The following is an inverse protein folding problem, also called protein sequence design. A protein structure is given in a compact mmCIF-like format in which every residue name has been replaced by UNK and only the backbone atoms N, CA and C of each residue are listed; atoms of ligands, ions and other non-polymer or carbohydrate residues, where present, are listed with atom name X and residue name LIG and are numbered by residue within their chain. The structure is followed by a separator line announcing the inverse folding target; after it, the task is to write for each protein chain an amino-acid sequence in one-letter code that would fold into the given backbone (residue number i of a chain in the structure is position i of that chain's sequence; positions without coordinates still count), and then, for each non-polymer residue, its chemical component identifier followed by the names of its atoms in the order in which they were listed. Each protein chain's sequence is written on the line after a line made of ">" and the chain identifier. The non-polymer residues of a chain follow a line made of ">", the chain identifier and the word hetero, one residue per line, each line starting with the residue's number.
data_IF_737424695839
#
_entry.id   IF_737424695839
#
_cell.length_a   1.000
_cell.length_b   1.000
_cell.length_c   1.000
_cell.angle_alpha   90.00
_cell.angle_beta   90.00
_cell.angle_gamma   90.00
#
_symmetry.space_group_name_H-M   'P 1'
#
loop_
_entity.id
_entity.type
_entity.pdbx_description
1 polymer ?
#
# COMPACT_ATOMS: atom_id res chain seq x y z
N UNK A 1 -11.63 -1.55 3.40
CA UNK A 1 -10.61 -2.49 4.06
C UNK A 1 -10.15 -2.93 4.95
N UNK A 2 -10.31 -2.30 5.95
CA UNK A 2 -9.68 -2.86 7.10
C UNK A 2 -11.20 -3.92 8.06
N UNK A 3 -12.46 -3.72 7.79
CA UNK A 3 -13.29 -4.69 8.13
C UNK A 3 -12.84 -6.06 6.95
N UNK A 4 -12.85 -5.96 6.12
CA UNK A 4 -12.05 -7.03 4.88
C UNK A 4 -11.16 -8.31 5.61
N UNK A 5 -9.81 -7.13 6.05
CA UNK A 5 -8.20 -7.80 6.37
C UNK A 5 -8.92 -8.56 7.80
N UNK A 6 -9.94 -7.68 8.69
CA UNK A 6 -10.17 -8.64 9.84
C UNK A 6 -11.20 -10.06 9.93
N UNK A 7 -11.77 -9.44 8.82
CA UNK A 7 -12.22 -10.85 8.73
C UNK A 7 -11.71 -11.98 8.22
N UNK A 8 -10.80 -11.73 6.97
CA UNK A 8 -9.65 -12.58 6.49
C UNK A 8 -8.23 -13.38 7.48
N UNK A 9 -8.53 -12.78 8.44
CA UNK A 9 -7.57 -12.98 9.52
C UNK A 9 -7.88 -13.11 10.41
N UNK A 10 -9.11 -14.07 10.92
CA UNK A 10 -9.73 -14.17 12.14
C UNK A 10 -9.00 -14.86 12.60
N UNK A 11 -8.46 -15.90 12.32
CA UNK A 11 -7.92 -16.83 13.00
C UNK A 11 -6.62 -16.98 14.02
N UNK A 12 -6.42 -15.51 13.84
CA UNK A 12 -4.97 -14.75 14.62
C UNK A 12 -5.67 -13.79 15.56
N UNK A 13 -4.95 -14.46 17.05
CA UNK A 13 -5.29 -13.97 18.13
C UNK A 13 -5.55 -12.60 18.25
N UNK A 14 -6.46 -12.17 19.07
CA UNK A 14 -7.05 -10.26 19.19
C UNK A 14 -5.69 -9.98 19.63
N UNK A 15 -5.00 -10.29 20.28
CA UNK A 15 -3.83 -9.65 21.05
C UNK A 15 -2.46 -9.45 19.89
N UNK A 16 -3.08 -9.93 18.28
CA UNK A 16 -1.98 -10.34 17.27
C UNK A 16 -2.20 -9.38 16.47
N UNK A 17 -3.41 -9.88 15.93
CA UNK A 17 -4.34 -9.17 14.93
C UNK A 17 -4.63 -7.38 14.90
N UNK A 18 -4.95 -7.16 16.07
CA UNK A 18 -5.19 -5.96 16.41
C UNK A 18 -4.17 -4.42 16.20
N UNK A 19 -3.22 -5.12 16.66
CA UNK A 19 -2.01 -4.16 16.41
C UNK A 19 -1.26 -4.65 15.08
N UNK A 20 -1.25 -5.63 14.35
CA UNK A 20 -1.53 -5.86 12.89
C UNK A 20 -1.81 -4.94 11.74
N UNK A 21 -3.47 -4.94 12.32
CA UNK A 21 -4.24 -3.79 11.28
C UNK A 21 -4.03 -2.37 11.87
N UNK A 22 -4.15 -2.12 12.99
CA UNK A 22 -3.54 -1.05 13.60
C UNK A 22 -2.57 -0.52 13.23
N UNK A 23 -1.18 -1.24 13.52
CA UNK A 23 0.14 -0.48 12.39
C UNK A 23 0.16 -0.62 11.31
N UNK A 24 -0.41 -1.29 10.26
CA UNK A 24 -0.41 -1.29 9.30
C UNK A 24 -1.35 -0.39 8.63
N UNK A 25 -2.48 0.55 9.29
CA UNK A 25 -3.05 1.50 8.50
C UNK A 25 -2.61 2.61 8.97
N UNK A 26 -1.58 2.87 10.27
CA UNK A 26 -0.19 3.80 10.33
C UNK A 26 0.88 3.98 9.05
N UNK A 27 0.72 2.88 8.89
CA UNK A 27 1.92 2.43 7.68
C UNK A 27 1.69 3.12 6.61
N UNK A 28 0.27 3.02 6.10
CA UNK A 28 -0.31 3.48 4.74
C UNK A 28 -0.38 4.92 5.08
N UNK A 29 -0.72 5.20 5.94
CA UNK A 29 -0.87 7.19 6.62
C UNK A 29 0.63 7.53 6.46
N UNK A 30 0.99 7.17 7.17
CA UNK A 30 2.90 8.11 6.97
C UNK A 30 2.82 7.99 5.58
N UNK A 31 2.93 6.84 5.14
CA UNK A 31 3.49 7.05 3.78
C UNK A 31 2.72 7.48 2.83
N UNK A 32 1.26 8.12 3.05
CA UNK A 32 0.87 8.71 2.00
C UNK A 32 1.16 10.86 2.56
N UNK A 33 1.82 10.73 4.08
CA UNK A 33 2.03 11.76 4.44
C UNK A 33 2.86 12.20 4.05
N UNK A 34 4.27 11.63 3.68
CA UNK A 34 5.50 11.46 3.02
C UNK A 34 6.53 11.47 4.24
N UNK A 35 6.50 11.01 5.27
CA UNK A 35 6.89 10.73 6.35
C UNK A 35 7.70 9.47 6.20
N UNK A 36 8.85 9.37 5.93
CA UNK A 36 9.59 8.29 5.48
C UNK A 36 10.10 7.68 6.85
N UNK A 37 10.65 8.41 8.08
CA UNK A 37 11.07 7.76 9.11
C UNK A 37 9.76 7.07 9.93
N UNK A 38 8.20 7.74 10.40
CA UNK A 38 7.67 6.89 10.67
C UNK A 38 7.22 5.62 9.69
N UNK A 39 7.06 5.54 8.69
CA UNK A 39 6.98 4.68 7.31
C UNK A 39 7.69 3.21 7.99
N UNK A 40 9.60 3.51 8.05
CA UNK A 40 10.70 2.72 8.63
C UNK A 40 9.99 2.02 9.99
N UNK A 41 9.73 3.16 10.93
CA UNK A 41 9.15 2.54 12.17
C UNK A 41 8.23 1.79 12.42
N UNK A 42 7.31 1.42 11.79
CA UNK A 42 6.04 0.94 11.46
C UNK A 42 6.23 -0.38 10.86
N UNK A 43 6.78 -0.43 9.73
CA UNK A 43 7.89 -1.80 9.05
C UNK A 43 8.52 -2.53 9.96
N UNK A 44 9.01 -1.71 10.70
CA UNK A 44 9.71 -2.61 11.52
C UNK A 44 8.65 -3.14 12.73
N UNK A 45 7.62 -2.56 13.55
CA UNK A 45 6.97 -2.81 14.32
C UNK A 45 5.90 -4.11 13.57
N UNK A 46 5.63 -4.05 12.20
CA UNK A 46 5.36 -4.64 11.68
C UNK A 46 5.84 -6.43 11.15
N UNK A 47 7.22 -5.94 11.48
CA UNK A 47 8.03 -7.34 11.45
C UNK A 47 7.86 -8.17 12.53
N UNK A 48 7.89 -7.04 13.60
CA UNK A 48 8.01 -8.19 15.22
C UNK A 48 6.35 -8.56 15.57
N UNK A 49 5.53 -8.00 15.25
CA UNK A 49 4.16 -8.52 14.79
C UNK A 49 3.80 -9.90 13.78
N UNK A 50 4.22 -10.07 12.94
CA UNK A 50 4.49 -10.54 11.82
C UNK A 50 5.07 -12.21 12.31
N UNK A 51 6.16 -11.84 12.62
CA UNK A 51 6.96 -12.82 13.36
C UNK A 51 6.56 -13.67 14.47
N UNK A 52 5.85 -12.85 15.75
CA UNK A 52 5.29 -13.61 16.78
C UNK A 52 3.90 -14.43 16.29
N UNK A 53 3.11 -14.09 14.83
CA UNK A 53 2.27 -14.69 14.09
C UNK A 53 3.08 -15.80 13.54
N UNK A 54 3.86 -15.68 13.08
CA UNK A 54 4.43 -17.17 12.51
C UNK A 54 5.14 -18.07 13.75
N UNK A 55 5.68 -17.56 14.69
CA UNK A 55 6.18 -18.13 15.62
C UNK A 55 4.61 -19.16 16.48
N UNK A 56 3.67 -17.94 16.78
CA UNK A 56 2.40 -18.63 17.55
C UNK A 56 2.12 -19.99 16.23
N UNK A 57 2.00 -19.57 14.64
CA UNK A 57 1.52 -20.61 14.01
C UNK A 57 2.27 -21.66 14.15
N UNK A 58 3.48 -21.63 13.97
CA UNK A 58 4.73 -22.63 13.80
C UNK A 58 4.47 -23.35 15.20
N UNK A 59 4.43 -23.09 16.52
CA UNK A 59 4.62 -23.77 17.84
C UNK A 59 3.32 -24.28 18.32
N UNK A 60 2.20 -24.00 17.98
CA UNK A 60 0.86 -24.11 18.25
C UNK A 60 0.58 -23.05 19.40
N UNK A 61 1.35 -22.36 19.86
CA UNK A 61 1.20 -21.27 20.52
C UNK A 61 1.16 -19.87 20.86
N UNK A 62 0.49 -19.23 20.63
CA UNK A 62 0.59 -17.92 20.00
C UNK A 62 0.67 -17.00 21.50
N UNK A 63 1.51 -16.18 21.73
CA UNK A 63 2.03 -14.98 22.21
C UNK A 63 0.64 -14.47 22.39
N UNK A 64 0.84 -13.67 24.08
CA UNK A 64 -0.18 -12.79 24.63
C UNK A 64 -0.58 -11.29 23.75
N UNK A 65 0.95 -10.99 23.23
CA UNK A 65 0.76 -9.66 22.62
C UNK A 65 2.42 -9.74 21.20
N UNK A 66 2.51 -8.84 20.70
CA UNK A 66 4.00 -8.84 19.77
C UNK A 66 4.99 -8.72 20.33
N UNK A 67 5.93 -9.69 20.43
CA UNK A 67 7.69 -9.15 21.12
C UNK A 67 9.01 -9.43 20.37
N UNK A 68 9.65 -8.49 20.15
CA UNK A 68 10.51 -8.60 19.39
C UNK A 68 11.43 -9.32 20.47
N UNK A 69 12.24 -10.61 18.78
CA UNK A 69 13.11 -11.34 19.06
C UNK A 69 14.33 -10.83 19.92
N UNK A 70 15.12 -11.08 20.85
CA UNK A 70 16.76 -10.82 21.00
C UNK A 70 17.25 -10.47 19.47
N UNK A 71 17.24 -11.57 18.73
CA UNK A 71 18.11 -11.22 17.62
C UNK A 71 16.85 -11.84 16.37
N UNK A 72 16.35 -10.95 15.48
CA UNK A 72 15.55 -11.07 14.20
C UNK A 72 15.61 -12.43 13.37
N UNK A 73 17.18 -12.13 12.96
CA UNK A 73 17.70 -12.93 11.50
C UNK A 73 17.72 -14.49 12.33
N UNK A 74 18.29 -15.09 13.42
CA UNK A 74 18.57 -16.05 14.45
C UNK A 74 17.03 -16.41 14.04
N UNK A 75 16.09 -15.41 14.73
CA UNK A 75 14.97 -15.91 15.03
C UNK A 75 13.86 -16.50 13.77
N UNK A 76 14.21 -15.71 12.76
CA UNK A 76 13.86 -16.00 11.55
C UNK A 76 14.27 -17.33 10.60
N UNK A 77 15.21 -17.60 10.60
CA UNK A 77 15.96 -18.51 10.44
C UNK A 77 15.55 -19.64 11.27
N UNK A 78 15.15 -19.75 12.57
CA UNK A 78 14.56 -21.17 13.14
C UNK A 78 13.51 -21.06 12.44
N UNK A 79 12.70 -20.54 11.86
CA UNK A 79 11.15 -20.86 11.59
C UNK A 79 11.37 -21.79 10.49
N UNK A 80 12.22 -21.81 9.47
CA UNK A 80 12.80 -22.93 8.22
C UNK A 80 12.88 -23.90 8.87
N UNK A 81 13.08 -24.80 9.93
CA UNK A 81 13.07 -26.24 10.82
C UNK A 81 11.46 -26.15 11.01
N UNK A 82 10.67 -26.03 11.14
CA UNK A 82 9.42 -26.23 11.31
C UNK A 82 8.35 -27.16 10.50
N UNK A 83 7.85 -28.01 10.91
CA UNK A 83 7.02 -28.82 10.09
C UNK A 83 6.68 -28.79 8.70
N UNK A 84 6.76 -29.79 7.89
CA UNK A 84 6.54 -29.56 6.65
C UNK A 84 5.25 -29.20 5.94
N UNK A 85 4.17 -29.95 7.25
CA UNK A 85 2.57 -29.20 7.32
C UNK A 85 2.95 -27.88 7.26
N UNK A 86 3.90 -27.07 7.54
CA UNK A 86 3.22 -25.66 7.16
C UNK A 86 3.86 -25.35 5.65
N UNK A 87 3.27 -24.64 5.22
CA UNK A 87 3.55 -24.00 4.10
C UNK A 87 5.20 -23.41 3.23
N UNK A 88 5.53 -23.47 2.74
CA UNK A 88 6.94 -22.33 2.51
C UNK A 88 7.16 -21.07 2.77
N UNK A 89 5.69 -20.50 2.30
CA UNK A 89 5.44 -18.88 2.68
C UNK A 89 5.79 -18.60 4.16
N UNK A 90 5.19 -19.64 4.99
CA UNK A 90 4.85 -19.11 6.65
C UNK A 90 6.93 -19.30 7.10
N UNK A 91 7.24 -20.70 6.88
CA UNK A 91 8.62 -21.28 7.23
C UNK A 91 9.83 -20.71 6.67
N UNK A 92 9.91 -20.12 5.35
CA UNK A 92 10.77 -19.35 4.45
C UNK A 92 10.44 -18.17 3.87
N UNK A 93 9.67 -18.01 2.91
CA UNK A 93 9.34 -16.74 2.54
C UNK A 93 8.90 -15.39 3.05
N UNK A 94 8.17 -15.05 4.19
CA UNK A 94 7.85 -14.27 4.80
C UNK A 94 9.04 -14.22 5.79
N UNK A 95 9.74 -14.83 6.34
CA UNK A 95 10.83 -14.74 7.56
C UNK A 95 11.63 -14.46 6.51
N UNK A 96 11.89 -14.75 5.17
CA UNK A 96 13.35 -13.79 4.67
C UNK A 96 12.70 -12.31 4.36
N UNK A 97 11.44 -11.78 3.89
CA UNK A 97 11.13 -10.33 3.87
C UNK A 97 11.45 -10.00 4.91
N UNK A 98 11.17 -10.02 6.35
CA UNK A 98 11.26 -10.35 7.59
C UNK A 98 13.17 -9.22 7.98
N UNK A 99 13.13 -10.19 7.48
CA UNK A 99 14.82 -10.24 8.13
C UNK A 99 15.61 -9.21 6.99
N UNK A 100 14.84 -9.08 5.65
CA UNK A 100 15.87 -7.98 4.67
C UNK A 100 15.07 -6.02 4.99
N UNK A 101 13.69 -6.48 5.62
CA UNK A 101 12.81 -5.00 5.92
C UNK A 101 13.54 -4.88 7.51
N UNK A 102 13.72 -5.83 7.86
CA UNK A 102 14.38 -5.44 9.40
C UNK A 102 15.91 -4.78 9.60
N UNK A 103 16.61 -5.34 8.55
CA UNK A 103 17.84 -4.73 8.36
C UNK A 103 17.96 -3.35 7.96
N UNK A 104 17.58 -3.49 6.76
CA UNK A 104 16.90 -1.77 6.38
C UNK A 104 16.75 -1.00 7.35
N UNK A 105 15.96 -1.36 8.14
CA UNK A 105 15.20 -0.42 8.83
C UNK A 105 16.39 -0.38 10.26
N UNK A 106 16.91 -1.29 10.26
CA UNK A 106 18.30 -0.83 11.62
C UNK A 106 19.12 -0.08 10.80
N UNK A 107 19.40 -0.20 9.84
CA UNK A 107 20.88 0.40 9.03
C UNK A 107 20.35 2.24 8.55
N UNK A 108 19.11 2.65 8.97
CA UNK A 108 18.72 4.07 8.46
C UNK A 108 18.79 5.15 10.31
N UNK A 109 18.70 5.94 10.17
CA UNK A 109 18.10 6.98 11.34
C UNK A 109 16.61 6.39 11.73
N UNK A 110 16.34 5.17 11.56
CA UNK A 110 14.75 5.40 12.20
C UNK A 110 14.91 5.03 13.68
N UNK A 111 14.23 6.28 14.49
CA UNK A 111 14.16 5.89 15.81
C UNK A 111 15.22 5.73 16.46
N UNK A 112 16.93 6.18 16.25
CA UNK A 112 17.86 6.24 17.07
C UNK A 112 18.19 7.09 16.06
N UNK A 113 19.23 7.92 16.97
CA UNK A 113 20.16 9.13 16.24
C UNK A 113 21.19 8.88 15.73
N UNK A 114 21.65 7.39 15.79
CA UNK A 114 22.92 7.04 15.79
C UNK A 114 22.77 6.26 14.04
N UNK A 115 22.26 6.69 13.07
CA UNK A 115 22.08 6.41 11.47
C UNK A 115 22.99 7.07 11.13
N UNK A 116 23.60 6.57 10.03
CA UNK A 116 24.17 7.88 9.44
C UNK A 116 23.46 8.06 7.82
N UNK A 117 22.36 7.40 7.69
CA UNK A 117 21.46 7.59 6.82
C UNK A 117 20.15 7.80 6.91
N UNK A 118 19.99 9.01 6.72
CA UNK A 118 18.34 9.39 6.79
C UNK A 118 17.34 8.46 5.98
N UNK A 119 16.29 8.23 6.44
CA UNK A 119 15.40 7.53 5.44
C UNK A 119 15.11 8.61 4.17
N UNK A 120 14.09 8.10 3.25
CA UNK A 120 14.46 8.36 1.86
C UNK A 120 13.24 7.50 1.06
N UNK A 121 12.24 8.36 0.54
CA UNK A 121 11.31 7.84 -0.48
C UNK A 121 11.49 6.04 -1.11
N UNK A 122 12.97 6.26 -1.55
CA UNK A 122 13.20 4.75 -1.78
C UNK A 122 13.32 4.03 -1.05
N UNK A 123 13.56 3.79 0.59
CA UNK A 123 13.07 3.13 1.61
C UNK A 123 11.74 3.12 1.94
N UNK A 124 11.55 4.07 1.83
CA UNK A 124 9.56 4.03 2.14
C UNK A 124 9.20 3.16 0.92
N UNK A 125 9.20 2.96 -0.11
CA UNK A 125 8.75 2.12 -0.48
C UNK A 125 9.06 0.56 -0.44
N UNK A 126 10.43 0.72 -0.51
CA UNK A 126 10.70 -0.91 -0.16
C UNK A 126 10.13 -1.25 1.45
N UNK A 127 9.80 -0.36 1.62
CA UNK A 127 9.06 -0.72 3.75
C UNK A 127 7.72 -0.86 3.01
N UNK A 128 7.10 -0.05 2.24
CA UNK A 128 5.82 -0.42 1.89
C UNK A 128 5.50 -1.22 1.39
N UNK A 129 6.13 -2.47 0.25
CA UNK A 129 5.89 -2.96 -0.82
C UNK A 129 6.50 -4.38 -0.11
N UNK A 130 6.82 -4.62 0.97
CA UNK A 130 7.41 -6.02 1.98
C UNK A 130 5.69 -5.37 2.63
N UNK A 131 6.04 -4.90 3.43
CA UNK A 131 4.59 -4.94 4.04
C UNK A 131 3.22 -5.00 3.94
N UNK A 132 3.12 -4.93 2.64
CA UNK A 132 2.04 -5.19 1.77
C UNK A 132 2.45 -6.46 1.36
N UNK A 133 2.92 -7.22 0.97
CA UNK A 133 3.77 -8.24 0.37
C UNK A 133 3.39 -9.39 1.54
N UNK A 134 4.05 -9.01 2.75
CA UNK A 134 3.97 -9.97 3.68
C UNK A 134 2.49 -9.98 4.50
N UNK A 135 1.16 -9.07 4.47
CA UNK A 135 0.05 -8.86 4.69
C UNK A 135 -0.65 -9.54 3.83
N UNK A 136 -0.66 -9.50 2.36
CA UNK A 136 -0.64 -10.47 1.54
C UNK A 136 -1.02 -12.10 1.33
N UNK A 137 0.28 -12.19 1.89
CA UNK A 137 0.50 -12.85 1.68
C UNK A 137 0.18 -14.40 3.64
N UNK A 138 -0.31 -13.73 4.35
CA UNK A 138 -0.65 -13.71 5.73
C UNK A 138 -2.19 -13.99 5.14
N UNK A 139 -2.63 -12.91 4.62
CA UNK A 139 -4.38 -13.20 4.00
C UNK A 139 -4.47 -14.75 3.02
N UNK A 140 -3.62 -15.07 1.98
CA UNK A 140 -3.51 -16.10 1.35
C UNK A 140 -3.19 -17.77 2.62
N UNK A 141 -2.30 -17.27 3.71
CA UNK A 141 -2.24 -18.50 4.43
C UNK A 141 -3.45 -18.82 5.42
N UNK A 142 -4.51 -17.51 5.59
CA UNK A 142 -5.50 -17.82 6.63
C UNK A 142 -6.74 -18.35 5.92
N UNK A 143 -6.75 -17.43 4.35
CA UNK A 143 -8.16 -17.63 4.01
C UNK A 143 -8.05 -18.76 2.90
N UNK A 144 -7.43 -20.49 3.16
CA UNK A 144 -6.97 -21.82 2.52
C UNK A 144 -8.78 -21.75 1.63
N UNK A 145 -9.56 -21.63 1.62
CA UNK A 145 -10.99 -22.09 1.16
C UNK A 145 -11.87 -21.44 0.27
N UNK A 146 -11.72 -20.10 0.51
CA UNK A 146 -12.01 -18.95 -1.10
C UNK A 146 -11.24 -18.05 -1.28
N UNK A 147 -10.63 -18.59 -2.62
CA UNK A 147 -9.40 -18.10 -3.70
C UNK A 147 -9.78 -16.65 -3.90
N UNK A 148 -11.36 -16.72 -4.25
CA UNK A 148 -11.83 -15.04 -5.52
C UNK A 148 -11.74 -14.26 -4.07
N UNK A 149 -12.29 -14.08 -3.01
CA UNK A 149 -12.08 -13.36 -2.27
C UNK A 149 -11.14 -13.06 -1.87
N UNK A 150 -10.12 -13.99 -1.90
CA UNK A 150 -8.44 -13.88 -1.12
C UNK A 150 -7.56 -12.66 -2.21
N UNK A 151 -8.30 -13.39 -3.44
CA UNK A 151 -7.46 -12.65 -4.58
C UNK A 151 -7.99 -11.62 -4.56
N UNK A 152 -9.08 -10.74 -4.70
CA UNK A 152 -9.48 -9.64 -4.73
C UNK A 152 -8.82 -8.55 -3.12
N UNK A 153 -8.99 -9.46 -2.23
CA UNK A 153 -8.63 -8.77 -0.91
C UNK A 153 -6.77 -8.52 -0.95
N UNK A 154 -6.28 -9.25 -1.45
CA UNK A 154 -4.75 -9.14 -1.72
C UNK A 154 -4.46 -8.35 -2.73
N UNK A 155 -5.46 -8.20 -3.78
CA UNK A 155 -5.45 -6.68 -4.90
C UNK A 155 -5.51 -5.41 -4.08
N UNK A 156 -6.65 -5.44 -2.97
CA UNK A 156 -6.94 -4.22 -2.70
C UNK A 156 -5.78 -3.68 -1.77
N UNK A 157 -5.19 -5.03 -0.74
CA UNK A 157 -4.25 -4.86 0.10
C UNK A 157 -2.77 -4.01 -0.59
N UNK A 158 -2.44 -4.22 -2.08
CA UNK A 158 -1.43 -4.18 -3.07
C UNK A 158 -1.36 -2.81 -3.86
N UNK A 159 -2.93 -2.47 -3.88
CA UNK A 159 -2.83 -1.03 -4.33
C UNK A 159 -1.70 -0.33 -4.56
N UNK A 160 -1.56 0.82 -5.36
CA UNK A 160 -0.36 1.46 -5.45
C UNK A 160 -1.22 3.02 -4.53
N UNK A 161 -0.35 3.20 -3.36
CA UNK A 161 -0.31 4.68 -2.78
C UNK A 161 0.07 5.79 -3.62
N UNK A 162 -1.14 6.85 -3.52
CA UNK A 162 -0.50 8.04 -4.78
C UNK A 162 -0.28 8.88 -3.86
N UNK A 163 0.95 9.66 -3.22
CA UNK A 163 0.94 10.35 -1.77
C UNK A 163 0.26 11.89 -2.85
N UNK A 164 0.72 11.96 -3.83
CA UNK A 164 -0.02 13.47 -4.43
C UNK A 164 -1.81 13.58 -4.50
N UNK A 165 -1.69 12.32 -4.13
CA UNK A 165 -3.26 12.60 -3.96
C UNK A 165 -4.11 12.05 -3.17
N UNK A 166 -4.77 12.68 -1.98
CA UNK A 166 -5.15 12.81 -0.83
C UNK A 166 -6.63 12.07 -1.38
N UNK A 167 -7.31 11.10 -0.93
CA UNK A 167 -8.62 10.79 -0.56
C UNK A 167 -8.60 10.32 0.71
N UNK A 168 -10.16 11.24 0.33
CA UNK A 168 -11.14 11.59 1.76
C UNK A 168 -12.11 10.81 1.62
N UNK A 169 -12.71 9.60 1.99
CA UNK A 169 -14.05 9.14 1.75
C UNK A 169 -14.29 8.99 0.46
N UNK A 170 -13.26 8.34 -0.45
CA UNK A 170 -14.10 8.57 -2.06
C UNK A 170 -13.67 9.86 -2.89
N UNK A 171 -13.96 10.78 -1.88
CA UNK A 171 -13.36 12.30 -2.49
C UNK A 171 -11.93 12.81 -2.54
N UNK A 172 -11.36 12.69 -3.84
CA UNK A 172 -10.00 13.19 -4.16
C UNK A 172 -9.37 14.29 -4.39
N UNK A 173 -8.10 14.53 -4.09
CA UNK A 173 -7.76 15.67 -4.41
C UNK A 173 -6.03 15.73 -4.59
N UNK A 174 -5.59 16.57 -5.29
CA UNK A 174 -4.30 16.71 -6.20
C UNK A 174 -3.49 17.44 -5.39
N UNK A 175 -2.80 17.45 -4.36
CA UNK A 175 -2.05 18.16 -3.44
C UNK A 175 -0.97 19.08 -3.83
N UNK A 176 -0.33 18.82 -5.36
CA UNK A 176 0.46 19.50 -6.01
C UNK A 176 0.06 20.70 -6.52
N UNK A 177 -0.20 21.62 -5.82
CA UNK A 177 -0.84 23.03 -6.35
C UNK A 177 -0.54 23.52 -7.59
N UNK A 178 0.53 23.06 -8.17
CA UNK A 178 1.23 23.87 -9.35
C UNK A 178 0.79 23.35 -10.61
N UNK A 179 0.47 21.69 -10.55
CA UNK A 179 -0.07 21.28 -12.03
C UNK A 179 -1.62 22.32 -12.49
N UNK A 180 -0.89 21.98 -13.63
CA UNK A 180 -2.22 22.54 -14.81
C UNK A 180 -3.37 21.23 -14.16
N UNK A 181 -5.06 22.06 -14.88
CA UNK A 181 -5.87 21.25 -15.22
C UNK A 181 -6.12 20.14 -15.57
N UNK A 182 -5.07 20.18 -16.81
CA UNK A 182 -4.90 19.08 -17.64
C UNK A 182 -4.01 18.00 -17.03
N UNK A 183 -2.83 18.75 -15.93
CA UNK A 183 -2.15 17.46 -15.74
C UNK A 183 -2.88 16.92 -14.22
N UNK A 184 -3.48 17.63 -13.38
CA UNK A 184 -4.46 16.96 -12.37
C UNK A 184 -5.69 16.36 -13.00
N UNK A 185 -6.27 16.65 -13.48
CA UNK A 185 -7.09 15.63 -14.27
C UNK A 185 -6.24 14.06 -14.80
N UNK A 186 -5.23 13.99 -15.14
CA UNK A 186 -4.85 12.88 -15.78
C UNK A 186 -4.37 12.41 -14.06
N UNK A 187 -3.62 13.34 -13.67
CA UNK A 187 -3.33 12.44 -11.79
C UNK A 187 -4.42 12.00 -11.34
N UNK A 188 -5.76 12.51 -11.06
CA UNK A 188 -7.17 12.18 -10.62
C UNK A 188 -7.46 10.58 -11.60
N UNK A 189 -7.50 10.40 -13.32
CA UNK A 189 -7.88 9.61 -13.62
C UNK A 189 -6.53 8.30 -13.55
N UNK A 190 -5.63 8.90 -12.85
CA UNK A 190 -4.29 7.35 -13.04
C UNK A 190 -4.73 7.10 -11.31
N UNK A 191 -5.37 7.97 -10.32
CA UNK A 191 -5.53 7.74 -9.15
C UNK A 191 -7.10 6.82 -9.26
N UNK A 192 -7.88 6.91 -10.41
CA UNK A 192 -9.11 5.75 -10.77
C UNK A 192 -9.31 4.79 -11.34
N UNK A 193 -8.35 3.69 -11.30
CA UNK A 193 -7.99 2.66 -12.60
C UNK A 193 -9.39 2.07 -13.11
N UNK A 194 -10.44 1.67 -12.12
CA UNK A 194 -11.63 2.01 -12.70
C UNK A 194 -12.49 2.62 -13.62
N UNK A 195 -12.26 3.71 -13.81
CA UNK A 195 -12.59 4.70 -14.03
C UNK A 195 -13.48 6.05 -13.26
N UNK A 196 -13.57 6.93 -13.58
CA UNK A 196 -14.24 7.94 -12.87
C UNK A 196 -15.18 8.95 -13.64
N UNK A 197 -16.36 9.70 -13.35
CA UNK A 197 -16.98 10.05 -13.96
C UNK A 197 -16.20 11.98 -14.04
N UNK A 198 -16.91 12.16 -15.25
CA UNK A 198 -16.06 13.61 -15.77
C UNK A 198 -16.63 14.48 -14.76
N UNK A 199 -17.92 14.70 -14.08
CA UNK A 199 -18.23 15.51 -12.60
C UNK A 199 -17.49 15.26 -11.87
N UNK A 200 -17.14 14.05 -10.91
CA UNK A 200 -16.28 14.00 -9.92
C UNK A 200 -14.66 14.49 -10.21
N UNK A 201 -14.21 14.00 -11.43
CA UNK A 201 -13.25 14.48 -12.21
C UNK A 201 -12.93 16.01 -12.01
N UNK A 202 -13.33 16.63 -12.54
CA UNK A 202 -14.00 18.50 -12.43
C UNK A 202 -14.08 18.54 -11.34
N UNK A 203 -14.75 18.51 -10.36
CA UNK A 203 -14.74 18.67 -9.35
C UNK A 203 -13.72 18.60 -8.01
N UNK A 204 -13.05 17.39 -8.08
CA UNK A 204 -11.37 16.60 -7.45
C UNK A 204 -10.50 18.04 -8.03
N UNK A 205 -10.12 17.82 -9.35
CA UNK A 205 -9.86 18.64 -9.98
C UNK A 205 -9.48 20.61 -9.73
N UNK A 206 -10.74 21.21 -8.66
CA UNK A 206 -11.45 22.42 -8.25
C UNK A 206 -11.69 23.02 -9.65
N UNK A 207 -12.41 22.48 -10.79
CA UNK A 207 -12.62 23.37 -12.00
C UNK A 207 -14.03 23.87 -11.93
N UNK A 208 -14.08 24.97 -12.31
CA UNK A 208 -16.17 25.16 -11.90
C UNK A 208 -16.75 25.11 -13.22
N UNK A 209 -16.41 24.57 -14.29
CA UNK A 209 -17.45 24.69 -15.16
C UNK A 209 -17.62 23.14 -15.98
N UNK A 210 -18.21 22.27 -15.68
CA UNK A 210 -18.30 20.95 -15.79
C UNK A 210 -18.26 21.08 -17.61
N UNK A 211 -19.30 22.02 -17.95
CA UNK A 211 -19.49 22.09 -19.84
C UNK A 211 -18.28 22.14 -20.55
N UNK A 212 -17.67 23.04 -19.64
CA UNK A 212 -16.40 23.64 -20.29
C UNK A 212 -15.30 22.50 -19.80
N UNK A 213 -15.35 21.91 -18.98
CA UNK A 213 -14.15 20.57 -18.52
C UNK A 213 -14.37 19.69 -19.38
N UNK A 214 -15.91 19.10 -19.95
CA UNK A 214 -15.88 18.20 -20.86
C UNK A 214 -14.99 18.40 -22.07
N UNK A 215 -15.73 19.76 -22.59
CA UNK A 215 -15.25 19.95 -24.33
C UNK A 215 -14.53 20.66 -24.49
N UNK A 216 -13.56 21.08 -23.85
CA UNK A 216 -12.16 21.17 -23.54
C UNK A 216 -11.06 20.66 -23.68
N UNK A 217 -11.11 20.53 -21.98
CA UNK A 217 -10.35 19.70 -21.02
C UNK A 217 -10.17 18.14 -21.26
N UNK A 218 -11.22 17.74 -21.47
CA UNK A 218 -11.42 16.14 -21.88
C UNK A 218 -11.16 15.99 -23.09
N UNK A 219 -12.12 16.74 -23.69
CA UNK A 219 -12.27 16.50 -25.28
C UNK A 219 -10.18 16.48 -26.02
N UNK A 220 -9.49 18.10 -25.35
CA UNK A 220 -8.19 17.88 -25.65
C UNK A 220 -7.31 16.57 -25.47
N UNK A 221 -7.47 15.86 -23.72
CA UNK A 221 -6.95 14.74 -23.44
C UNK A 221 -7.10 13.79 -24.66
N UNK A 222 -8.62 13.60 -24.36
CA UNK A 222 -9.00 12.27 -25.56
C UNK A 222 -8.29 12.15 -26.85
N UNK A 223 -8.59 13.50 -27.28
CA UNK A 223 -7.55 14.10 -28.97
C UNK A 223 -6.34 13.53 -28.74
N UNK A 224 -5.20 14.11 -27.57
CA UNK A 224 -3.85 13.53 -27.28
C UNK A 224 -4.33 12.35 -26.88
N UNK A 225 -5.00 11.39 -26.94
CA UNK A 225 -5.30 9.76 -26.95
C UNK A 225 -4.32 9.56 -25.12
N UNK A 226 -4.74 10.59 -24.45
CA UNK A 226 -4.11 10.41 -23.24
C UNK A 226 -4.92 9.94 -22.21
N UNK A 227 -6.36 10.00 -22.51
CA UNK A 227 -7.59 9.26 -22.36
C UNK A 227 -7.95 8.39 -22.78
N UNK A 228 -9.40 7.99 -22.31
CA UNK A 228 -10.71 7.69 -23.13
C UNK A 228 -11.96 8.16 -22.25
N UNK A 229 -12.30 9.17 -22.88
CA UNK A 229 -13.73 9.79 -22.79
C UNK A 229 -15.10 9.30 -23.13
N UNK A 230 -15.35 8.62 -22.28
CA UNK A 230 -17.17 8.03 -23.22
C UNK A 230 -17.81 8.83 -22.63
N UNK A 231 -18.25 9.73 -23.64
CA UNK A 231 -19.59 10.87 -23.47
C UNK A 231 -20.69 10.92 -23.38
N UNK A 232 -21.39 9.14 -23.30
CA UNK A 232 -22.58 8.94 -23.11
C UNK A 232 -22.46 8.61 -21.71
N UNK A 233 -21.72 7.58 -20.98
CA UNK A 233 -21.46 7.52 -19.76
C UNK A 233 -21.06 8.21 -19.12
N UNK A 234 -20.32 9.15 -19.20
CA UNK A 234 -19.59 10.35 -18.60
C UNK A 234 -18.75 10.12 -18.16
N UNK A 235 -17.57 8.72 -18.38
CA UNK A 235 -16.55 8.02 -17.40
C UNK A 235 -15.56 8.16 -18.23
N UNK A 236 -14.54 8.77 -17.01
CA UNK A 236 -13.15 9.00 -17.84
C UNK A 236 -12.24 7.60 -17.63
N UNK A 237 -11.56 7.00 -18.41
CA UNK A 237 -10.50 5.92 -18.46
C UNK A 237 -9.25 6.74 -18.88
N UNK A 238 -7.94 6.38 -17.71
CA UNK A 238 -6.89 6.83 -18.63
C UNK A 238 -6.23 5.39 -19.27
N UNK A 239 -5.69 6.35 -20.58
CA UNK A 239 -5.39 5.30 -21.26
C UNK A 239 -3.85 4.63 -21.41
N UNK A 240 -3.04 4.02 -22.21
CA UNK A 240 -1.81 3.12 -21.63
C UNK A 240 -0.69 4.14 -21.82
N UNK A 241 -0.85 5.36 -22.29
CA UNK A 241 -0.34 6.51 -22.79
C UNK A 241 -0.35 7.57 -22.41
N UNK A 242 -1.54 7.99 -21.23
CA UNK A 242 -1.89 8.83 -20.20
C UNK A 242 -0.99 8.59 -18.98
N UNK A 243 -1.07 6.61 -18.92
CA UNK A 243 -0.20 6.14 -17.59
C UNK A 243 1.21 6.48 -18.33
N UNK A 244 1.77 6.71 -19.10
CA UNK A 244 3.24 6.89 -19.64
C UNK A 244 3.49 8.07 -19.44
N UNK A 245 2.60 9.45 -19.69
CA UNK A 245 2.85 10.89 -19.46
C UNK A 245 2.56 11.10 -18.47
N UNK A 246 2.23 10.96 -17.48
CA UNK A 246 2.02 10.42 -15.85
C UNK A 246 3.48 10.45 -15.10
N UNK A 247 3.75 9.31 -15.52
CA UNK A 247 5.21 8.93 -15.04
C UNK A 247 6.14 9.33 -15.15
N UNK A 248 6.47 9.86 -17.06
CA UNK A 248 7.98 10.07 -17.38
C UNK A 248 7.66 11.80 -17.26
N UNK A 249 6.59 12.11 -17.10
CA UNK A 249 6.54 14.07 -16.37
C UNK A 249 6.62 13.87 -14.87
N UNK A 250 6.97 13.20 -13.89
CA UNK A 250 7.09 13.21 -12.92
C UNK A 250 5.51 13.50 -12.38
N UNK A 251 4.63 13.59 -13.13
CA UNK A 251 3.54 13.99 -12.16
C UNK A 251 2.74 13.54 -10.82
N UNK A 252 3.30 12.58 -10.38
CA UNK A 252 2.93 12.17 -9.37
C UNK A 252 4.04 12.24 -7.92
N UNK A 253 4.84 13.04 -8.12
CA UNK A 253 5.67 14.04 -7.42
C UNK A 253 5.03 14.89 -6.02
N UNK A 254 5.64 14.78 -5.25
CA UNK A 254 4.73 15.44 -4.17
C UNK A 254 5.53 17.11 -3.54
#
# INVERSE_FOLDING_TARGET
>A
MSDAMAAALSDIPPGLRSPLLSEFGQLLSEYGAGDWEKVGLKAGKLCEIIYSILKGLTSGSYPSAPAKPQNMVTACTALESAGQSFSRAVRIQIPRIIIATYELRNNRAIGHVSGDINPNHMDAEFFMRSCKWMIAELIRVYTSSDTASALALVETVTEKILPVVWDNEGRKKVLNPDLSTKDKTLVLAYASPEGATAREICSWSNYANLSRFRSSVLKGLSDDALIDFNSTTDVVNLSPTGNRYVESKGLLNF
#
